data_IF_159298556391
#
_entry.id   IF_159298556391
#
_cell.length_a   1.000
_cell.length_b   1.000
_cell.length_c   1.000
_cell.angle_alpha   90.00
_cell.angle_beta   90.00
_cell.angle_gamma   90.00
#
_symmetry.space_group_name_H-M   'P 1'
#
loop_
_entity.id
_entity.type
_entity.pdbx_description
1 polymer ?
#
# COMPACT_ATOMS: atom_id res chain seq x y z
N UNK A 1 6.45 -17.17 17.41
CA UNK A 1 6.28 -15.92 17.09
C UNK A 1 6.08 -15.96 15.39
N UNK A 2 5.00 -15.70 14.46
CA UNK A 2 5.40 -15.54 13.40
C UNK A 2 5.24 -14.09 13.02
N UNK A 3 6.63 -13.85 12.36
CA UNK A 3 6.33 -13.05 11.89
C UNK A 3 6.14 -12.59 10.94
N UNK A 4 4.91 -11.09 10.69
CA UNK A 4 4.15 -10.65 9.80
C UNK A 4 5.64 -10.00 8.79
N UNK A 5 5.97 -11.08 7.84
CA UNK A 5 7.11 -10.59 7.01
C UNK A 5 5.91 -9.78 6.15
N UNK A 6 5.78 -8.10 5.84
CA UNK A 6 4.97 -7.20 4.48
C UNK A 6 5.46 -8.08 3.43
N UNK A 7 5.82 -9.24 2.76
CA UNK A 7 6.07 -9.51 1.42
C UNK A 7 4.99 -9.41 0.73
N UNK A 8 5.51 -8.07 0.02
CA UNK A 8 4.97 -7.27 -1.42
C UNK A 8 4.64 -8.60 -2.44
N UNK A 9 3.72 -9.36 -2.31
CA UNK A 9 3.76 -10.74 -3.10
C UNK A 9 3.23 -10.02 -4.43
N UNK A 10 2.96 -8.80 -4.69
CA UNK A 10 2.24 -8.68 -6.32
C UNK A 10 2.21 -7.13 -6.13
N UNK A 11 1.71 -6.57 -7.64
CA UNK A 11 0.94 -5.31 -7.71
C UNK A 11 -0.74 -5.27 -8.00
N UNK A 12 -1.19 -4.25 -7.53
CA UNK A 12 -2.67 -4.16 -7.33
C UNK A 12 -2.86 -2.71 -8.69
N UNK A 13 -3.57 -2.91 -8.86
CA UNK A 13 -3.96 -1.06 -9.68
C UNK A 13 -5.63 -1.56 -9.76
N UNK A 14 -6.22 -0.18 -9.58
CA UNK A 14 -7.41 0.58 -8.87
C UNK A 14 -8.09 1.11 -10.02
N UNK A 15 -9.18 1.06 -10.63
CA UNK A 15 -9.46 1.96 -11.66
C UNK A 15 -10.80 2.63 -11.29
N UNK A 16 -10.78 4.14 -11.50
CA UNK A 16 -11.99 4.65 -10.61
C UNK A 16 -12.45 5.75 -11.23
N UNK A 17 -13.25 6.73 -10.90
CA UNK A 17 -13.25 8.31 -11.34
C UNK A 17 -13.82 9.23 -10.45
N UNK A 18 -14.27 9.83 -10.54
CA UNK A 18 -14.80 11.12 -9.28
C UNK A 18 -16.17 11.02 -9.66
N UNK A 19 -16.80 11.15 -8.49
CA UNK A 19 -18.26 11.13 -8.25
C UNK A 19 -18.48 11.86 -6.92
N UNK A 20 -19.37 13.08 -7.24
CA UNK A 20 -19.67 13.81 -6.28
C UNK A 20 -18.23 14.50 -5.70
N UNK A 21 -17.44 14.82 -6.57
CA UNK A 21 -16.21 15.36 -5.79
C UNK A 21 -15.20 14.28 -4.44
N UNK A 22 -15.90 13.23 -4.87
CA UNK A 22 -15.15 11.63 -4.20
C UNK A 22 -14.55 10.96 -5.59
N UNK A 23 -13.69 10.43 -5.16
CA UNK A 23 -12.88 9.61 -5.55
C UNK A 23 -13.38 8.43 -5.48
N UNK A 24 -14.19 7.32 -6.49
CA UNK A 24 -14.81 6.03 -5.89
C UNK A 24 -13.90 5.26 -7.26
N UNK A 25 -13.32 3.93 -6.30
CA UNK A 25 -12.93 3.16 -7.06
C UNK A 25 -13.93 1.82 -7.56
N UNK A 26 -14.01 1.33 -8.79
CA UNK A 26 -15.50 0.67 -9.04
C UNK A 26 -14.51 -0.85 -9.65
N UNK A 27 -13.07 -0.99 -9.53
CA UNK A 27 -12.41 -2.16 -10.24
C UNK A 27 -11.49 -2.30 -9.46
N UNK A 28 -10.40 -2.70 -9.13
CA UNK A 28 -9.47 -3.58 -8.57
C UNK A 28 -8.89 -4.40 -9.01
N UNK A 29 -7.87 -4.98 -9.82
CA UNK A 29 -7.27 -5.86 -10.05
C UNK A 29 -5.57 -5.83 -9.37
N UNK A 30 -5.56 -7.41 -8.97
CA UNK A 30 -4.42 -7.56 -7.59
C UNK A 30 -4.05 -8.99 -8.07
N UNK A 31 -2.48 -8.89 -7.75
CA UNK A 31 -2.07 -10.23 -7.94
C UNK A 31 -1.00 -10.69 -7.02
N UNK A 32 -1.09 -12.28 -6.54
CA UNK A 32 -0.33 -12.72 -5.41
C UNK A 32 0.60 -13.86 -6.19
N UNK A 33 2.13 -13.50 -6.37
CA UNK A 33 3.00 -13.78 -6.63
C UNK A 33 3.44 -15.36 -6.41
N UNK A 34 3.20 -15.83 -6.82
CA UNK A 34 3.56 -17.95 -6.18
C UNK A 34 2.55 -18.37 -5.98
N UNK A 35 1.12 -17.75 -6.14
CA UNK A 35 -0.01 -18.47 -6.29
C UNK A 35 -0.51 -19.33 -7.19
N UNK A 36 -0.81 -20.43 -6.82
CA UNK A 36 -1.31 -20.89 -8.01
C UNK A 36 -2.81 -20.77 -8.69
N UNK A 37 -3.00 -21.78 -9.08
CA UNK A 37 -4.68 -21.33 -9.92
C UNK A 37 -5.58 -21.59 -8.99
N UNK A 38 -5.66 -21.76 -7.74
CA UNK A 38 -6.26 -21.66 -6.42
C UNK A 38 -5.32 -20.78 -5.36
N UNK A 39 -5.59 -19.58 -5.61
CA UNK A 39 -4.77 -18.90 -4.43
C UNK A 39 -5.21 -19.29 -3.03
N UNK A 40 -6.69 -19.57 -2.22
CA UNK A 40 -6.92 -19.45 -1.27
C UNK A 40 -5.71 -20.92 -0.89
N UNK A 41 -5.50 -21.69 -1.50
CA UNK A 41 -4.78 -23.34 -1.06
C UNK A 41 -3.25 -23.10 -1.24
N UNK A 42 -2.70 -22.32 -1.62
CA UNK A 42 -1.40 -21.82 -1.53
C UNK A 42 -0.89 -20.79 -1.52
N UNK A 43 -1.91 -19.74 -0.79
CA UNK A 43 -1.96 -18.71 -0.06
C UNK A 43 -2.48 -17.81 0.57
N UNK A 44 -2.75 -18.81 1.62
CA UNK A 44 -4.33 -19.16 2.66
C UNK A 44 -4.10 -17.52 3.48
N UNK A 45 -3.14 -16.98 3.53
CA UNK A 45 -3.09 -15.34 4.19
C UNK A 45 -3.19 -14.62 2.99
N UNK A 46 -2.15 -14.22 2.17
CA UNK A 46 -2.57 -12.96 1.02
C UNK A 46 -3.77 -13.25 0.63
N UNK A 47 -4.54 -14.39 0.32
CA UNK A 47 -5.99 -14.50 -0.01
C UNK A 47 -7.46 -13.65 0.55
N UNK A 48 -6.75 -14.15 2.16
CA UNK A 48 -7.48 -13.84 3.31
C UNK A 48 -7.59 -12.29 2.98
N UNK A 49 -6.03 -11.86 3.47
CA UNK A 49 -6.44 -10.14 3.29
C UNK A 49 -6.76 -9.49 2.16
N UNK A 50 -6.47 -10.03 0.83
CA UNK A 50 -6.95 -9.64 -0.20
C UNK A 50 -8.18 -9.42 -0.38
N UNK A 51 -9.16 -10.32 0.37
CA UNK A 51 -11.15 -10.76 0.41
C UNK A 51 -11.09 -9.97 1.60
N UNK A 52 -10.66 -9.57 2.47
CA UNK A 52 -10.78 -8.07 3.47
C UNK A 52 -10.98 -6.72 3.36
N UNK A 53 -9.84 -6.70 2.63
CA UNK A 53 -9.44 -5.20 1.74
C UNK A 53 -10.89 -4.81 0.43
N UNK A 54 -11.37 -6.07 0.39
CA UNK A 54 -12.22 -6.06 -1.19
C UNK A 54 -13.40 -5.40 -0.43
N UNK A 55 -13.69 -6.48 1.08
CA UNK A 55 -15.04 -5.80 1.87
C UNK A 55 -15.27 -4.72 2.37
N UNK A 56 -14.15 -4.62 2.63
CA UNK A 56 -13.84 -3.07 3.32
C UNK A 56 -13.92 -1.58 2.48
N UNK A 57 -13.86 -2.09 0.69
CA UNK A 57 -13.53 -0.72 -0.28
C UNK A 57 -12.31 -0.48 -0.04
N UNK A 58 -11.02 -0.94 0.66
CA UNK A 58 -9.81 -0.02 0.82
C UNK A 58 -9.13 -1.14 -0.75
N UNK A 59 -7.95 -0.35 -0.82
CA UNK A 59 -6.99 -0.71 -1.80
C UNK A 59 -6.13 -2.19 -1.16
N UNK A 60 -5.75 -2.96 -1.59
CA UNK A 60 -4.73 -3.70 -0.92
C UNK A 60 -3.46 -2.89 -0.83
N UNK A 61 -2.85 -2.53 0.04
CA UNK A 61 -2.07 -1.24 0.72
C UNK A 61 -0.77 -1.61 -0.44
N UNK A 62 -0.61 -0.08 -1.34
CA UNK A 62 0.59 -0.18 -1.59
C UNK A 62 1.54 0.52 -0.20
N UNK A 63 1.94 0.12 0.52
CA UNK A 63 2.99 0.90 1.73
C UNK A 63 4.12 1.50 1.06
N UNK A 64 4.09 3.01 0.56
CA UNK A 64 4.83 3.75 0.18
C UNK A 64 6.13 3.64 1.36
N UNK A 65 7.30 2.91 1.45
CA UNK A 65 7.95 3.57 2.22
C UNK A 65 8.42 4.73 2.21
N UNK A 66 7.37 5.56 2.57
CA UNK A 66 8.12 6.93 2.99
C UNK A 66 9.12 6.83 4.10
N UNK A 67 10.53 6.29 3.56
CA UNK A 67 11.44 6.90 4.74
C UNK A 67 11.38 7.93 5.25
N UNK A 68 11.38 7.47 6.85
CA UNK A 68 11.16 8.34 7.69
C UNK A 68 12.21 9.26 7.68
N UNK A 69 11.85 10.14 6.88
CA UNK A 69 12.62 11.42 6.64
C UNK A 69 13.31 11.92 7.77
N UNK A 70 13.77 11.60 8.78
CA UNK A 70 14.19 12.05 9.59
C UNK A 70 14.43 13.64 9.44
N UNK A 71 13.95 14.29 10.06
CA UNK A 71 14.12 15.82 9.70
C UNK A 71 15.20 15.78 9.94
N UNK A 72 15.98 16.39 8.50
CA UNK A 72 17.55 17.02 8.47
C UNK A 72 16.97 18.47 8.94
N UNK A 73 17.55 18.42 9.89
CA UNK A 73 17.95 19.93 10.53
C UNK A 73 18.62 20.86 9.21
N UNK A 74 18.09 21.20 8.29
CA UNK A 74 18.71 22.22 7.57
C UNK A 74 19.65 23.22 8.06
N UNK A 75 21.07 22.97 7.80
CA UNK A 75 22.25 24.02 7.84
C UNK A 75 21.88 25.20 7.36
N UNK A 76 20.77 25.70 7.15
CA UNK A 76 20.22 27.09 6.69
C UNK A 76 20.46 27.91 7.61
N UNK A 77 20.14 27.54 9.00
CA UNK A 77 19.88 28.69 10.35
C UNK A 77 21.16 29.55 10.59
N UNK A 78 22.24 29.19 9.43
CA UNK A 78 23.43 29.52 10.93
C UNK A 78 23.66 31.25 9.71
N UNK A 79 23.12 31.49 8.64
CA UNK A 79 23.46 32.95 7.84
C UNK A 79 22.61 33.40 8.41
N UNK A 80 21.67 34.11 8.94
CA UNK A 80 20.49 34.75 9.36
C UNK A 80 20.66 35.58 10.92
N UNK A 81 21.76 35.18 11.18
CA UNK A 81 22.18 36.35 12.63
C UNK A 81 23.02 37.07 12.94
N UNK A 82 23.21 37.57 11.51
CA UNK A 82 24.21 38.61 12.10
C UNK A 82 24.11 39.52 10.45
N UNK A 83 24.69 40.85 11.14
CA UNK A 83 24.13 42.07 9.97
C UNK A 83 22.40 42.43 10.36
#
# INVERSE_FOLDING_TARGET
>A
MMERSNKIGGWSQSFGGVREGKNVTYLTFATIRGAAHEVPYTSPSQALTLFRTFLKGQSPSRKNNTIRAKKLHSSIDLFSTAI
#
